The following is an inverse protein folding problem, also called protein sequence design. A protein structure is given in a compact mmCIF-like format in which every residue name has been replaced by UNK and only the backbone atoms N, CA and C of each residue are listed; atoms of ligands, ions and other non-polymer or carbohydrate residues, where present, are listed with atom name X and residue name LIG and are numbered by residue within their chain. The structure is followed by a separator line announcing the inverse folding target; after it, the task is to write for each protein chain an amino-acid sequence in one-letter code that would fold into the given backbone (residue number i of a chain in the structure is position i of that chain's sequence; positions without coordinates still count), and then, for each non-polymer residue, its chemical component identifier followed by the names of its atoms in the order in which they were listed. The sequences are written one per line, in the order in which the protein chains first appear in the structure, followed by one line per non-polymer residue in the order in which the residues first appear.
data_IF_565245426730
#
_entry.id   IF_565245426730
#
_cell.length_a   1.000
_cell.length_b   1.000
_cell.length_c   1.000
_cell.angle_alpha   90.00
_cell.angle_beta   90.00
_cell.angle_gamma   90.00
#
_symmetry.space_group_name_H-M   'P 1'
#
loop_
_entity.id
_entity.type
_entity.pdbx_description
1 polymer ?
#
# COMPACT_ATOMS: atom_id res chain seq x y z
N UNK A 1 -17.47 -68.01 -37.29
CA UNK A 1 -15.87 -67.20 -37.52
C UNK A 1 -15.77 -65.47 -37.29
N UNK A 2 -17.08 -65.39 -37.79
CA UNK A 2 -17.49 -63.73 -37.64
C UNK A 2 -17.69 -63.17 -36.57
N UNK A 3 -18.27 -63.26 -35.36
CA UNK A 3 -18.61 -63.29 -34.10
C UNK A 3 -17.13 -62.77 -33.22
N UNK A 4 -16.27 -64.31 -33.30
CA UNK A 4 -14.82 -63.21 -32.27
C UNK A 4 -14.21 -62.32 -33.07
N UNK A 5 -14.52 -62.13 -34.36
CA UNK A 5 -13.37 -60.92 -34.75
C UNK A 5 -14.17 -59.72 -34.42
N UNK A 6 -15.61 -59.42 -34.37
CA UNK A 6 -15.94 -58.36 -33.48
C UNK A 6 -15.98 -57.99 -32.24
N UNK A 7 -15.66 -59.18 -31.45
CA UNK A 7 -15.38 -59.55 -29.97
C UNK A 7 -13.90 -58.50 -29.53
N UNK A 8 -12.96 -58.98 -30.50
CA UNK A 8 -11.64 -58.25 -30.38
C UNK A 8 -11.39 -56.71 -30.78
N UNK A 9 -12.08 -56.65 -31.76
CA UNK A 9 -12.00 -55.12 -32.02
C UNK A 9 -12.83 -54.26 -30.88
N UNK A 10 -13.67 -54.53 -29.87
CA UNK A 10 -14.76 -54.06 -28.91
C UNK A 10 -13.42 -53.86 -27.97
N UNK A 11 -12.65 -54.71 -27.57
CA UNK A 11 -11.72 -54.49 -26.62
C UNK A 11 -10.59 -53.40 -27.11
N UNK A 12 -9.54 -53.58 -28.24
CA UNK A 12 -8.84 -52.58 -28.36
C UNK A 12 -9.09 -51.02 -28.16
N UNK A 13 -10.36 -50.30 -28.35
CA UNK A 13 -10.87 -49.24 -28.16
C UNK A 13 -10.87 -48.44 -26.64
N UNK A 14 -10.64 -49.84 -25.71
CA UNK A 14 -11.14 -49.64 -24.44
C UNK A 14 -9.75 -48.96 -23.64
N UNK A 15 -8.57 -49.12 -24.79
CA UNK A 15 -6.91 -48.75 -24.19
C UNK A 15 -6.35 -46.98 -24.54
N UNK A 16 -7.10 -46.68 -25.02
CA UNK A 16 -7.22 -45.00 -25.03
C UNK A 16 -7.03 -43.75 -24.06
N UNK A 17 -6.39 -44.51 -22.96
CA UNK A 17 -7.03 -43.13 -21.45
C UNK A 17 -6.30 -42.00 -22.40
N UNK A 18 -6.73 -40.83 -22.11
CA UNK A 18 -6.26 -39.44 -21.89
C UNK A 18 -5.50 -39.60 -20.93
N UNK A 19 -3.78 -38.87 -21.02
CA UNK A 19 -3.09 -38.41 -20.67
C UNK A 19 -3.22 -37.12 -20.43
N UNK A 20 -4.53 -36.76 -19.56
CA UNK A 20 -4.45 -35.18 -19.16
C UNK A 20 -3.49 -35.10 -18.99
N UNK A 21 -2.92 -33.74 -19.21
CA UNK A 21 -1.89 -32.77 -18.94
C UNK A 21 -2.36 -32.53 -17.62
N UNK A 22 -1.24 -33.02 -16.81
CA UNK A 22 -0.76 -32.52 -15.55
C UNK A 22 -0.14 -30.82 -14.95
N UNK A 23 -1.25 -30.03 -15.09
CA UNK A 23 -1.11 -28.92 -15.12
C UNK A 23 -0.25 -28.66 -13.52
N UNK A 24 1.00 -28.92 -13.54
CA UNK A 24 1.97 -28.78 -11.96
C UNK A 24 1.50 -27.87 -11.34
N UNK A 25 0.72 -28.61 -10.23
CA UNK A 25 0.30 -27.28 -8.62
C UNK A 25 0.81 -25.94 -8.86
N UNK A 26 0.56 -24.79 -8.66
CA UNK A 26 0.87 -23.51 -8.64
C UNK A 26 2.05 -24.08 -7.05
N UNK A 27 3.39 -23.63 -6.96
CA UNK A 27 3.88 -23.05 -5.93
C UNK A 27 3.55 -21.85 -5.32
N UNK A 28 2.66 -22.91 -3.78
CA UNK A 28 2.00 -21.75 -2.66
C UNK A 28 3.12 -20.90 -2.44
N UNK A 29 3.21 -19.82 -2.66
CA UNK A 29 4.22 -18.65 -2.01
C UNK A 29 3.70 -18.75 -0.82
N UNK A 30 4.77 -18.93 0.64
CA UNK A 30 3.98 -18.56 1.69
C UNK A 30 3.54 -17.24 2.41
N UNK A 31 2.49 -17.39 2.55
CA UNK A 31 1.53 -16.06 3.01
C UNK A 31 2.28 -15.26 4.15
N UNK A 32 3.06 -14.35 3.43
CA UNK A 32 3.94 -13.04 4.58
C UNK A 32 2.79 -12.83 5.69
N UNK A 33 3.26 -13.26 6.63
CA UNK A 33 2.38 -12.76 7.88
C UNK A 33 3.54 -11.79 9.05
N UNK A 34 3.18 -10.66 9.45
CA UNK A 34 4.19 -9.83 10.19
C UNK A 34 3.87 -9.74 11.48
N UNK A 35 4.79 -9.69 12.50
CA UNK A 35 3.92 -9.71 13.83
C UNK A 35 3.02 -8.44 14.19
N UNK A 36 2.72 -8.24 15.50
CA UNK A 36 2.22 -6.70 15.96
C UNK A 36 3.39 -5.78 15.88
N UNK A 37 2.85 -4.56 15.32
CA UNK A 37 3.78 -3.78 15.57
C UNK A 37 4.02 -3.16 17.10
N UNK A 38 5.03 -2.72 17.52
CA UNK A 38 4.73 -1.86 19.06
C UNK A 38 5.14 -0.46 17.71
N UNK A 39 4.55 0.70 18.84
CA UNK A 39 4.23 1.69 18.35
C UNK A 39 5.22 2.70 19.52
N UNK A 40 6.06 3.88 18.54
CA UNK A 40 6.89 4.59 19.55
C UNK A 40 7.04 6.08 18.71
N UNK A 41 7.12 7.18 19.86
CA UNK A 41 6.63 8.29 19.48
C UNK A 41 7.58 9.21 18.47
N UNK A 42 7.10 9.68 18.06
CA UNK A 42 8.36 10.46 16.71
C UNK A 42 8.64 11.71 17.28
N UNK A 43 10.09 11.79 18.13
CA UNK A 43 10.26 12.89 18.29
C UNK A 43 11.37 13.53 17.47
N UNK A 44 11.15 15.11 17.02
CA UNK A 44 11.57 15.43 16.08
C UNK A 44 11.94 17.47 16.49
N UNK A 45 12.44 18.07 15.58
CA UNK A 45 12.58 19.74 16.09
C UNK A 45 11.25 20.14 15.00
N UNK A 46 10.41 19.68 14.47
CA UNK A 46 9.08 20.21 13.32
C UNK A 46 7.74 20.26 14.20
N UNK A 47 7.40 21.01 13.81
CA UNK A 47 5.90 21.59 13.97
C UNK A 47 4.51 20.34 14.20
N UNK A 48 5.40 18.95 14.03
CA UNK A 48 4.23 17.77 14.27
C UNK A 48 5.07 16.71 14.86
N UNK A 49 4.02 15.83 15.29
CA UNK A 49 4.74 14.44 15.84
C UNK A 49 3.43 13.32 15.61
N UNK A 50 3.98 12.07 15.75
CA UNK A 50 2.87 11.38 15.39
C UNK A 50 3.40 9.85 16.02
N UNK A 51 2.65 8.63 16.12
CA UNK A 51 3.73 7.58 16.49
C UNK A 51 3.72 6.91 15.26
N UNK A 52 5.11 5.87 15.34
CA UNK A 52 5.66 5.21 14.51
C UNK A 52 5.81 3.99 14.64
N UNK A 53 5.76 2.97 13.38
CA UNK A 53 6.09 0.96 14.13
C UNK A 53 7.87 1.32 14.08
N UNK A 54 7.92 0.11 15.23
CA UNK A 54 9.30 -0.23 15.25
C UNK A 54 10.02 -1.32 14.07
N UNK A 55 9.09 -1.40 13.47
CA UNK A 55 8.98 -1.76 12.10
C UNK A 55 10.01 -0.64 10.73
N UNK A 56 9.69 0.14 11.13
CA UNK A 56 9.89 1.73 10.33
C UNK A 56 11.18 2.13 10.73
N UNK A 57 11.89 2.88 10.01
CA UNK A 57 13.26 3.31 10.08
C UNK A 57 12.95 4.48 9.45
N UNK A 58 13.09 5.51 10.16
CA UNK A 58 12.71 7.12 10.27
C UNK A 58 14.17 7.88 9.44
N UNK A 59 13.87 8.68 8.58
CA UNK A 59 15.37 9.33 8.02
C UNK A 59 14.45 10.74 7.48
N UNK A 60 15.49 11.38 8.19
CA UNK A 60 15.09 12.99 7.25
C UNK A 60 15.59 12.46 5.56
N UNK A 61 14.75 13.43 4.92
CA UNK A 61 14.72 13.63 2.91
C UNK A 61 15.64 14.31 3.12
N UNK A 62 16.56 14.06 2.22
CA UNK A 62 17.88 15.49 2.21
C UNK A 62 17.38 16.66 1.24
N UNK A 63 16.29 17.13 0.98
CA UNK A 63 15.46 17.29 0.17
C UNK A 63 15.05 19.07 0.57
N UNK A 64 14.59 18.80 1.81
CA UNK A 64 13.51 20.04 3.01
C UNK A 64 13.81 19.57 4.38
N UNK A 65 13.80 20.46 4.50
CA UNK A 65 13.55 20.50 6.17
C UNK A 65 12.30 19.61 6.62
N UNK A 66 11.75 19.41 7.34
CA UNK A 66 10.79 18.49 8.06
C UNK A 66 10.01 17.21 6.94
N UNK A 67 10.96 16.97 6.27
CA UNK A 67 10.48 16.13 5.21
C UNK A 67 11.31 14.45 5.95
N UNK A 68 10.59 13.52 5.91
CA UNK A 68 10.86 12.12 6.17
C UNK A 68 10.48 10.95 5.80
N UNK A 69 11.50 10.38 5.47
CA UNK A 69 10.88 9.18 5.06
C UNK A 69 11.00 7.63 6.51
N UNK A 70 9.91 6.72 5.98
CA UNK A 70 9.71 6.02 7.03
C UNK A 70 9.99 4.68 6.17
N UNK A 71 11.36 4.12 6.50
CA UNK A 71 11.73 2.92 5.61
C UNK A 71 11.06 1.54 6.15
N UNK A 72 10.95 0.84 5.41
CA UNK A 72 10.40 -0.42 6.16
C UNK A 72 11.33 -1.26 5.35
N UNK A 73 12.15 -1.93 5.58
CA UNK A 73 12.89 -3.08 5.17
C UNK A 73 12.73 -4.18 4.74
N UNK A 74 12.21 -4.80 6.24
CA UNK A 74 11.50 -6.03 5.91
C UNK A 74 10.30 -6.08 4.58
N UNK A 75 9.77 -5.22 4.74
CA UNK A 75 8.57 -5.27 3.21
C UNK A 75 9.00 -4.10 2.30
N UNK A 76 10.10 -4.25 1.98
CA UNK A 76 10.50 -3.21 0.89
C UNK A 76 9.94 -2.04 0.41
N UNK A 77 8.97 -1.27 1.23
CA UNK A 77 8.46 0.01 1.07
C UNK A 77 9.05 1.09 2.02
N UNK A 78 8.77 1.83 1.25
CA UNK A 78 9.05 3.54 1.93
C UNK A 78 7.82 4.29 1.67
N UNK A 79 7.49 5.11 2.85
CA UNK A 79 6.23 6.08 3.08
C UNK A 79 7.22 7.30 3.10
N UNK A 80 6.96 8.18 2.40
CA UNK A 80 7.02 9.48 2.44
C UNK A 80 6.52 10.33 3.04
N UNK A 81 7.07 11.51 3.41
CA UNK A 81 6.17 12.15 4.51
C UNK A 81 6.60 13.65 4.16
N UNK A 82 5.90 14.35 3.28
CA UNK A 82 6.70 15.94 3.00
C UNK A 82 5.75 16.80 3.21
N UNK A 83 6.17 17.98 4.23
CA UNK A 83 5.61 19.15 4.72
C UNK A 83 5.86 20.22 4.16
N UNK A 84 4.69 20.71 3.95
CA UNK A 84 4.40 21.82 3.18
C UNK A 84 3.83 23.52 4.08
N UNK A 85 4.27 24.60 4.54
CA UNK A 85 3.86 25.70 4.85
C UNK A 85 2.45 26.09 4.01
N UNK A 86 1.32 26.62 4.54
CA UNK A 86 0.10 26.72 3.73
C UNK A 86 0.34 28.47 3.74
N UNK A 87 0.66 29.07 2.28
CA UNK A 87 0.73 30.27 2.61
C UNK A 87 -0.55 31.11 1.42
N UNK A 88 -1.80 31.27 2.09
CA UNK A 88 -2.90 31.49 0.92
C UNK A 88 -3.26 30.33 -0.55
N UNK A 89 -2.57 29.38 0.15
CA UNK A 89 -2.45 28.36 -1.52
C UNK A 89 -2.78 27.20 -0.78
N UNK A 90 -3.73 26.80 0.11
CA UNK A 90 -4.56 25.88 0.90
C UNK A 90 -5.07 24.44 -0.61
N UNK A 91 -5.77 25.38 -1.42
CA UNK A 91 -6.41 24.82 -2.36
C UNK A 91 -5.74 24.18 -3.50
N UNK A 92 -4.80 24.99 -3.51
CA UNK A 92 -3.27 24.28 -4.62
C UNK A 92 -3.13 23.07 -4.10
N UNK A 93 -2.65 23.36 -3.13
CA UNK A 93 -2.05 22.19 -1.93
C UNK A 93 -3.18 20.72 -2.24
N UNK A 94 -4.02 20.69 -2.01
CA UNK A 94 -4.90 19.81 -2.03
C UNK A 94 -4.98 19.50 -3.77
N UNK A 95 -5.44 20.39 -4.14
CA UNK A 95 -5.65 19.90 -5.90
C UNK A 95 -3.93 19.29 -6.58
N UNK A 96 -2.99 19.63 -5.76
CA UNK A 96 -1.53 18.66 -6.46
C UNK A 96 -1.39 17.79 -5.43
N UNK A 97 -2.03 17.45 -4.42
CA UNK A 97 -1.97 16.03 -3.61
C UNK A 97 -2.77 14.94 -4.56
N UNK A 98 -4.32 15.39 -4.72
CA UNK A 98 -5.10 14.95 -5.45
C UNK A 98 -4.58 14.13 -6.89
N UNK A 99 -4.25 15.75 -7.69
CA UNK A 99 -3.40 15.48 -8.92
C UNK A 99 -2.38 14.10 -8.97
N UNK A 100 -1.81 14.37 -7.78
CA UNK A 100 -0.44 12.93 -7.93
C UNK A 100 -1.53 11.67 -7.67
N UNK A 101 -2.47 11.66 -6.54
CA UNK A 101 -3.14 10.44 -6.85
C UNK A 101 -3.46 10.12 -8.12
N UNK A 102 -4.15 11.22 -9.23
CA UNK A 102 -4.83 10.47 -10.34
C UNK A 102 -3.54 10.62 -11.20
N UNK A 103 -2.47 11.19 -11.19
CA UNK A 103 -1.27 10.60 -12.10
C UNK A 103 -1.01 9.32 -12.34
N UNK A 104 -1.15 8.46 -11.23
CA UNK A 104 -1.31 7.00 -10.54
C UNK A 104 -1.97 5.77 -11.08
N UNK A 105 -2.72 6.83 -11.27
CA UNK A 105 -4.18 6.08 -11.43
C UNK A 105 -4.28 5.55 -13.07
N UNK A 106 -3.53 5.49 -13.90
CA UNK A 106 -3.22 5.39 -15.02
C UNK A 106 -2.74 3.73 -15.11
N UNK A 107 -2.56 2.86 -14.33
CA UNK A 107 -2.84 1.45 -13.92
C UNK A 107 -3.56 1.28 -12.94
N UNK A 108 -4.42 1.65 -12.16
CA UNK A 108 -5.23 1.55 -10.82
C UNK A 108 -6.79 0.98 -11.47
N UNK A 109 -7.45 0.04 -11.13
CA UNK A 109 -8.63 -0.16 -11.46
C UNK A 109 -9.82 0.57 -10.66
N UNK A 110 -9.51 0.81 -9.43
CA UNK A 110 -10.11 1.67 -8.31
C UNK A 110 -9.11 2.53 -7.51
N UNK A 111 -10.01 3.90 -7.19
CA UNK A 111 -9.67 4.53 -6.38
C UNK A 111 -10.50 4.67 -5.02
N UNK A 112 -9.66 4.57 -3.58
CA UNK A 112 -11.02 4.57 -2.48
C UNK A 112 -10.33 5.67 -1.92
N UNK A 113 -11.74 6.56 -1.87
CA UNK A 113 -11.21 7.87 -0.68
C UNK A 113 -11.77 7.85 0.27
N UNK A 114 -10.93 7.75 1.30
CA UNK A 114 -11.98 8.42 2.58
C UNK A 114 -11.25 9.61 3.50
N UNK A 115 -12.31 10.63 3.92
CA UNK A 115 -12.02 11.59 4.69
C UNK A 115 -11.90 11.58 6.05
N UNK A 116 -10.93 11.98 7.00
CA UNK A 116 -10.73 11.85 8.41
C UNK A 116 -11.09 13.28 9.34
N UNK A 117 -11.52 13.91 10.08
CA UNK A 117 -11.44 14.80 10.92
C UNK A 117 -11.27 14.11 12.32
N UNK A 118 -10.52 15.32 12.82
CA UNK A 118 -10.49 15.18 14.06
C UNK A 118 -10.37 16.93 14.80
N UNK A 119 -11.10 17.15 15.16
CA UNK A 119 -11.82 18.90 14.77
C UNK A 119 -10.34 19.38 16.70
N UNK A 120 -10.77 18.59 17.43
CA UNK A 120 -10.04 18.65 18.86
C UNK A 120 -8.45 18.58 18.60
N UNK A 121 -7.96 18.30 17.55
CA UNK A 121 -6.77 17.85 17.73
C UNK A 121 -6.28 19.24 16.46
N UNK A 122 -7.09 19.44 15.50
CA UNK A 122 -7.03 20.27 14.10
C UNK A 122 -6.14 19.67 13.02
N UNK A 123 -6.57 18.25 12.84
CA UNK A 123 -6.25 17.53 12.30
C UNK A 123 -7.62 16.80 11.11
N UNK A 124 -7.14 17.35 9.82
CA UNK A 124 -7.73 16.99 8.83
C UNK A 124 -7.41 16.57 7.59
N UNK A 125 -7.74 15.63 6.91
CA UNK A 125 -7.90 15.01 5.81
C UNK A 125 -8.30 13.81 4.92
N UNK A 126 -7.54 13.65 3.49
CA UNK A 126 -7.98 12.51 3.49
C UNK A 126 -6.66 11.36 2.95
N UNK A 127 -7.71 10.13 3.11
CA UNK A 127 -6.53 8.82 2.73
C UNK A 127 -7.24 8.34 1.47
N UNK A 128 -6.55 7.76 0.54
CA UNK A 128 -6.52 7.48 -0.49
C UNK A 128 -5.92 6.30 -0.82
N UNK A 129 -6.90 4.68 -1.32
CA UNK A 129 -5.55 3.73 -1.61
C UNK A 129 -6.56 3.49 -3.05
N UNK A 130 -5.33 3.13 -3.91
CA UNK A 130 -5.31 2.39 -5.12
C UNK A 130 -5.08 1.46 -4.99
N UNK A 131 -6.18 0.77 -6.00
CA UNK A 131 -6.35 -1.00 -6.00
C UNK A 131 -6.35 -1.47 -7.61
N UNK A 132 -4.89 -2.19 -8.06
CA UNK A 132 -5.39 -2.09 -9.08
C UNK A 132 -4.07 -3.58 -9.44
N UNK A 133 -4.38 -4.45 -10.62
CA UNK A 133 -3.78 -5.54 -11.07
C UNK A 133 -2.08 -5.47 -11.12
N UNK A 134 -1.65 -4.49 -11.08
CA UNK A 134 -0.32 -4.23 -10.92
C UNK A 134 0.09 -3.29 -9.67
N UNK A 135 -0.49 -2.63 -9.03
CA UNK A 135 0.56 -2.14 -7.83
C UNK A 135 -1.34 -1.96 -6.87
N UNK A 136 -0.99 -1.79 -5.71
CA UNK A 136 -2.03 -1.48 -4.83
C UNK A 136 -0.91 0.04 -3.76
N UNK A 137 -1.68 0.93 -3.81
CA UNK A 137 -0.75 2.16 -3.20
C UNK A 137 -1.51 2.76 -2.18
N UNK A 138 -0.74 3.32 -2.01
CA UNK A 138 -1.80 4.62 -0.30
C UNK A 138 -1.01 5.70 -0.58
N UNK A 139 -2.06 6.69 -0.65
CA UNK A 139 -1.17 8.15 -0.53
C UNK A 139 -2.48 9.05 0.68
N UNK A 140 -1.62 9.46 1.22
CA UNK A 140 -2.95 10.30 1.99
C UNK A 140 -2.39 12.04 2.13
N UNK A 141 -3.41 12.91 2.78
CA UNK A 141 -3.12 14.59 3.45
C UNK A 141 -3.07 14.26 4.37
N UNK A 142 -2.52 15.47 5.43
CA UNK A 142 -3.09 15.75 6.63
C UNK A 142 -2.77 17.30 7.04
N UNK A 143 -3.68 18.02 7.46
CA UNK A 143 -3.71 19.66 7.62
C UNK A 143 -4.40 19.92 8.63
N UNK A 144 -4.09 21.26 9.19
CA UNK A 144 -4.43 22.14 9.68
C UNK A 144 -5.57 23.46 9.61
N UNK A 145 -5.27 23.19 8.36
CA UNK A 145 -6.22 23.88 7.35
C UNK A 145 -5.93 25.10 7.33
N UNK A 146 -4.51 25.50 7.69
CA UNK A 146 -4.24 27.45 7.89
C UNK A 146 -3.02 27.43 8.04
N UNK A 147 -2.29 26.66 8.19
CA UNK A 147 -0.44 26.56 8.58
C UNK A 147 -0.05 25.46 7.91
N UNK A 148 0.08 24.54 7.92
CA UNK A 148 0.60 22.91 8.01
C UNK A 148 -0.24 21.91 7.17
N UNK A 149 0.31 21.70 5.64
CA UNK A 149 -0.19 20.58 5.17
C UNK A 149 1.00 19.67 4.87
N UNK A 150 0.61 18.35 5.23
CA UNK A 150 1.88 17.33 4.99
C UNK A 150 1.03 16.10 4.46
N UNK A 151 1.93 15.85 3.19
CA UNK A 151 1.29 14.77 2.75
C UNK A 151 2.36 13.21 2.80
N UNK A 152 1.92 11.90 2.81
CA UNK A 152 2.44 10.81 2.73
C UNK A 152 1.88 9.94 1.50
N UNK A 153 3.18 9.44 1.32
CA UNK A 153 3.00 8.43 -0.08
C UNK A 153 3.82 6.96 0.57
N UNK A 154 2.92 5.86 -0.31
CA UNK A 154 3.85 4.82 -0.31
C UNK A 154 4.43 4.42 -1.30
N UNK A 155 5.36 3.59 -1.57
CA UNK A 155 6.10 3.54 -2.73
C UNK A 155 6.65 2.01 -2.20
N UNK A 156 7.04 0.63 -3.46
CA UNK A 156 7.70 -0.30 -2.52
C UNK A 156 8.81 -0.04 -4.01
N UNK A 157 10.08 -0.20 -3.04
CA UNK A 157 11.49 -0.65 -4.30
C UNK A 157 11.47 -1.77 -4.98
N UNK A 158 10.34 -2.82 -4.86
CA UNK A 158 10.48 -3.82 -6.04
C UNK A 158 9.42 -3.35 -7.52
N UNK A 159 9.99 -4.24 -8.42
CA UNK A 159 8.89 -4.36 -9.45
C UNK A 159 7.68 -4.92 -9.22
N UNK A 160 6.39 -4.56 -9.46
CA UNK A 160 5.25 -4.83 -8.76
C UNK A 160 4.43 -6.37 -8.98
N UNK A 161 4.43 -7.60 -7.96
CA UNK A 161 3.69 -8.24 -8.03
C UNK A 161 2.97 -8.57 -6.85
N UNK A 162 1.77 -8.32 -7.38
CA UNK A 162 0.00 -7.84 -6.59
C UNK A 162 0.41 -8.89 -5.59
N UNK A 163 0.42 -9.87 -5.50
CA UNK A 163 -0.13 -11.08 -4.65
C UNK A 163 1.19 -11.18 -3.47
N UNK A 164 2.31 -10.68 -3.55
CA UNK A 164 3.68 -11.11 -3.18
C UNK A 164 3.38 -9.68 -2.13
N UNK A 165 2.84 -8.67 -2.67
CA UNK A 165 2.77 -7.01 -2.13
C UNK A 165 1.58 -6.73 -1.01
N UNK A 166 0.35 -8.05 -1.07
CA UNK A 166 -0.98 -7.42 -0.76
C UNK A 166 -0.79 -7.19 1.03
N UNK A 167 0.03 -8.26 1.49
CA UNK A 167 0.51 -8.32 2.74
C UNK A 167 1.19 -7.31 3.37
N UNK A 168 2.52 -6.58 2.38
CA UNK A 168 3.00 -5.77 3.00
C UNK A 168 1.80 -4.23 3.57
N UNK A 169 1.49 -4.28 1.90
CA UNK A 169 0.26 -2.80 1.24
C UNK A 169 -0.69 -3.08 3.13
N UNK A 170 -1.70 -4.36 3.00
CA UNK A 170 -1.93 -4.11 4.15
C UNK A 170 -1.19 -3.62 5.61
N UNK A 171 -0.33 -4.31 5.84
CA UNK A 171 0.51 -4.33 6.98
C UNK A 171 0.83 -2.28 7.52
N UNK A 172 1.28 -2.10 6.24
CA UNK A 172 1.82 -0.52 6.53
C UNK A 172 0.97 0.22 6.30
N UNK A 173 -0.70 -0.08 6.16
CA UNK A 173 -2.18 0.34 6.04
C UNK A 173 -2.45 0.43 7.58
N UNK A 174 -2.54 -0.10 8.22
CA UNK A 174 -2.31 0.00 9.48
C UNK A 174 -1.57 0.51 10.43
N UNK A 175 -0.64 0.64 10.03
CA UNK A 175 0.63 1.62 10.56
C UNK A 175 0.50 3.42 10.18
N UNK A 176 -0.17 3.65 9.01
CA UNK A 176 -0.64 4.89 8.64
C UNK A 176 -1.88 4.86 9.45
N UNK A 177 -2.61 4.26 9.45
CA UNK A 177 -3.96 5.26 10.04
C UNK A 177 -3.37 5.26 11.58
N UNK A 178 -2.95 4.41 12.62
CA UNK A 178 -2.12 4.31 13.85
C UNK A 178 -1.54 6.25 13.28
N UNK A 179 -0.72 6.05 12.82
CA UNK A 179 -0.12 7.27 12.25
C UNK A 179 -1.02 8.65 12.17
N UNK A 180 -1.83 8.66 11.32
CA UNK A 180 -2.94 9.73 11.54
C UNK A 180 -3.70 9.90 12.51
N UNK A 181 -4.21 8.29 13.36
CA UNK A 181 -5.02 8.48 14.26
C UNK A 181 -4.15 9.34 15.68
N UNK A 182 -2.68 8.86 15.91
CA UNK A 182 -1.65 9.62 16.67
C UNK A 182 -1.24 10.92 16.24
N UNK A 183 -1.67 11.33 15.05
CA UNK A 183 -1.07 12.87 14.89
C UNK A 183 -0.81 13.74 15.92
N UNK A 184 -0.05 14.71 15.96
CA UNK A 184 -0.24 15.94 16.37
C UNK A 184 0.50 16.68 16.14
N UNK A 185 0.08 18.31 16.14
CA UNK A 185 1.02 19.53 15.70
C UNK A 185 1.79 19.97 17.05
N UNK A 186 2.60 20.41 16.49
CA UNK A 186 3.45 21.02 17.86
C UNK A 186 3.16 22.52 17.88
N UNK A 187 2.92 22.99 19.17
CA UNK A 187 3.08 24.82 19.46
C UNK A 187 4.79 25.23 19.26
#
# INVERSE_FOLDING_TARGET
MFKVITLSIILVFTLIGCKGETLPKPKGELRLEYPKAHYQPFNNTCNYTFEFSDFAKVTPAKQRECWFNLSYPKMKANVFLTYFPIKNDFQLHVKEAEKMVYEHTIKASAIETKSFSYPEKRVFGNFYELKGESASNIQFFITDSTHHFITGNLYFNSRPKPDSLAPAVEYIKTDILHLIETFQWKK
#
